data_IF_074329710127
#
_entry.id   IF_074329710127
#
_cell.length_a   1.000
_cell.length_b   1.000
_cell.length_c   1.000
_cell.angle_alpha   90.00
_cell.angle_beta   90.00
_cell.angle_gamma   90.00
#
_symmetry.space_group_name_H-M   'P 1'
#
loop_
_entity.id
_entity.type
_entity.pdbx_description
1 polymer ?
#
# COMPACT_ATOMS: atom_id res chain seq x y z
N UNK A 1 8.49 7.47 1.59
CA UNK A 1 9.98 7.99 2.12
C UNK A 1 10.00 9.79 1.91
N UNK A 2 10.27 10.15 3.59
CA UNK A 2 10.31 11.54 3.24
C UNK A 2 11.77 12.02 3.11
N UNK A 3 11.98 12.68 2.25
CA UNK A 3 13.89 12.84 1.47
C UNK A 3 14.33 14.25 1.86
N UNK A 4 15.05 14.34 2.11
CA UNK A 4 15.64 15.82 2.05
C UNK A 4 16.56 16.13 1.19
N UNK A 5 16.63 16.86 0.38
CA UNK A 5 17.39 16.89 -0.94
C UNK A 5 18.14 18.28 -0.64
N UNK A 6 19.54 18.08 -0.60
CA UNK A 6 20.48 19.10 -0.60
C UNK A 6 20.60 19.63 -2.00
N UNK A 7 21.01 20.69 -2.39
CA UNK A 7 21.04 21.15 -4.27
C UNK A 7 21.43 22.67 -3.97
N UNK A 8 22.28 22.93 -5.03
CA UNK A 8 22.33 24.38 -5.39
C UNK A 8 21.10 25.27 -5.64
N UNK A 9 20.60 26.46 -5.40
CA UNK A 9 20.10 26.85 -6.33
C UNK A 9 19.48 26.38 -7.49
N UNK A 10 20.87 26.82 -8.48
CA UNK A 10 20.92 26.90 -10.33
C UNK A 10 19.93 25.50 -10.06
N UNK A 11 20.56 24.28 -9.54
CA UNK A 11 20.27 22.92 -10.01
C UNK A 11 18.65 22.45 -9.24
N UNK A 12 18.20 23.49 -8.84
CA UNK A 12 16.87 23.00 -7.77
C UNK A 12 16.05 22.21 -8.64
N UNK A 13 15.92 22.50 -10.25
CA UNK A 13 15.04 22.54 -11.16
C UNK A 13 15.22 21.35 -11.84
N UNK A 14 16.45 21.44 -12.18
CA UNK A 14 17.11 19.45 -12.43
C UNK A 14 16.83 18.22 -11.31
N UNK A 15 17.07 18.66 -10.06
CA UNK A 15 17.37 17.90 -8.84
C UNK A 15 15.68 17.06 -8.95
N UNK A 16 14.66 18.70 -8.95
CA UNK A 16 13.28 18.18 -8.95
C UNK A 16 12.44 17.50 -10.22
N UNK A 17 13.08 17.66 -11.15
CA UNK A 17 12.54 16.78 -12.29
C UNK A 17 13.57 15.82 -12.21
N UNK A 18 14.84 15.17 -11.83
CA UNK A 18 15.31 14.09 -11.74
C UNK A 18 15.08 12.98 -10.58
N UNK A 19 14.17 13.02 -9.50
CA UNK A 19 13.67 12.94 -8.46
C UNK A 19 12.33 12.24 -8.66
N UNK A 20 11.83 13.00 -9.39
CA UNK A 20 10.16 12.68 -9.84
C UNK A 20 10.39 11.88 -10.99
N UNK A 21 11.40 11.81 -11.90
CA UNK A 21 11.13 10.53 -13.00
C UNK A 21 11.72 9.37 -12.32
N UNK A 22 12.85 9.36 -11.18
CA UNK A 22 13.20 8.36 -10.53
C UNK A 22 12.12 7.57 -9.65
N UNK A 23 11.25 8.16 -8.47
CA UNK A 23 9.97 8.20 -8.21
C UNK A 23 9.09 7.08 -8.95
N UNK A 24 9.09 7.94 -10.47
CA UNK A 24 7.56 6.95 -11.55
C UNK A 24 8.27 5.72 -11.85
N UNK A 25 9.80 5.66 -11.89
CA UNK A 25 10.49 4.70 -12.72
C UNK A 25 10.91 3.51 -11.84
N UNK A 26 11.19 3.76 -10.69
CA UNK A 26 11.38 3.01 -9.50
C UNK A 26 9.82 2.66 -9.12
N UNK A 27 8.83 3.19 -9.31
CA UNK A 27 7.71 3.00 -8.34
C UNK A 27 7.66 2.99 -6.98
N UNK A 28 8.39 3.95 -5.94
CA UNK A 28 8.62 4.25 -4.80
C UNK A 28 7.95 5.55 -4.33
N UNK A 29 7.14 5.47 -3.54
CA UNK A 29 6.68 6.74 -3.36
C UNK A 29 7.44 7.79 -2.16
N UNK A 30 8.37 9.15 -2.84
CA UNK A 30 9.29 9.73 -2.55
C UNK A 30 8.72 11.16 -1.82
N UNK A 31 8.58 11.49 -0.62
CA UNK A 31 8.31 12.93 -0.66
C UNK A 31 8.76 14.10 -0.09
N UNK A 32 9.94 14.51 -1.31
CA UNK A 32 11.01 15.27 -1.46
C UNK A 32 10.75 16.75 -0.66
N UNK A 33 11.73 17.02 0.39
CA UNK A 33 11.83 18.16 0.79
C UNK A 33 12.41 19.47 0.16
N UNK A 34 12.70 20.30 -0.51
CA UNK A 34 13.51 21.26 -0.72
C UNK A 34 13.50 22.37 -0.09
N UNK A 35 14.38 23.13 0.51
CA UNK A 35 14.26 24.58 0.96
C UNK A 35 14.98 25.67 -0.19
N UNK A 36 14.81 26.79 0.19
CA UNK A 36 15.66 27.85 0.02
C UNK A 36 15.96 28.12 0.81
N UNK A 37 17.25 27.81 0.97
CA UNK A 37 18.25 28.58 2.11
C UNK A 37 18.58 30.13 1.85
N UNK A 38 17.89 31.04 0.60
CA UNK A 38 18.46 32.21 0.78
C UNK A 38 17.58 33.33 1.23
N UNK A 39 16.12 32.55 1.41
CA UNK A 39 15.22 34.11 1.61
C UNK A 39 14.37 34.38 3.02
N UNK A 40 14.78 33.68 4.43
CA UNK A 40 14.73 33.98 5.63
C UNK A 40 15.76 33.35 6.56
N UNK A 41 16.05 34.42 7.50
CA UNK A 41 16.62 34.05 8.80
C UNK A 41 16.48 33.16 9.51
N UNK A 42 15.18 32.73 9.54
CA UNK A 42 14.72 31.14 9.79
C UNK A 42 15.23 30.03 9.18
N UNK A 43 16.22 29.81 8.21
CA UNK A 43 15.97 28.75 7.46
C UNK A 43 16.71 27.49 7.98
N UNK A 44 17.91 27.88 8.59
CA UNK A 44 18.99 27.13 9.12
C UNK A 44 17.80 26.19 10.25
N UNK A 45 17.29 26.68 11.22
CA UNK A 45 16.35 25.87 12.32
C UNK A 45 15.61 25.30 11.37
N UNK A 46 14.74 25.48 10.73
CA UNK A 46 13.95 25.07 9.29
C UNK A 46 14.69 23.45 8.93
N UNK A 47 15.55 24.16 8.07
CA UNK A 47 16.43 22.87 7.72
C UNK A 47 17.22 21.51 8.63
N UNK A 48 17.14 21.82 9.77
CA UNK A 48 17.61 20.90 11.17
C UNK A 48 16.38 20.24 10.99
N UNK A 49 15.29 20.92 11.55
CA UNK A 49 13.95 20.06 11.67
C UNK A 49 13.51 19.27 10.32
N UNK A 50 13.66 19.25 9.28
CA UNK A 50 13.38 18.87 8.12
C UNK A 50 14.55 17.65 7.91
N UNK A 51 15.83 17.62 8.41
CA UNK A 51 16.83 16.71 7.76
C UNK A 51 17.04 15.49 9.23
N UNK A 52 16.63 15.67 10.60
CA UNK A 52 16.09 15.17 11.32
C UNK A 52 14.63 14.39 11.01
N UNK A 53 13.61 14.43 10.69
CA UNK A 53 12.65 14.27 10.17
C UNK A 53 12.84 13.34 8.56
N UNK A 54 13.58 13.61 8.23
CA UNK A 54 13.79 13.46 6.69
C UNK A 54 14.09 11.75 7.28
N UNK A 55 13.47 10.31 6.37
CA UNK A 55 14.42 9.21 6.23
C UNK A 55 15.52 9.13 5.96
N UNK A 56 16.47 10.08 5.03
CA UNK A 56 17.40 10.05 4.10
C UNK A 56 17.91 11.30 3.29
N UNK A 57 18.87 11.77 3.33
CA UNK A 57 19.56 12.77 2.69
C UNK A 57 19.79 12.42 1.03
N UNK A 58 19.39 13.25 0.13
CA UNK A 58 19.72 13.41 -1.05
C UNK A 58 20.57 14.66 -1.58
N UNK A 59 21.38 14.08 -1.91
CA UNK A 59 22.56 15.03 -2.42
C UNK A 59 22.56 15.41 -3.85
N UNK A 60 22.33 16.44 -4.39
CA UNK A 60 22.55 16.74 -6.04
C UNK A 60 23.46 17.08 -5.92
N UNK A 61 24.29 16.79 -7.05
CA UNK A 61 25.86 17.21 -7.34
C UNK A 61 26.80 17.38 -6.39
N UNK A 62 27.31 16.33 -5.76
CA UNK A 62 27.58 16.89 -4.79
C UNK A 62 28.71 18.12 -4.27
N UNK A 63 29.63 17.97 -5.89
CA UNK A 63 31.03 19.07 -6.19
C UNK A 63 30.08 20.71 -6.07
N UNK A 64 28.80 20.59 -6.85
CA UNK A 64 28.27 22.07 -6.65
C UNK A 64 27.77 22.29 -5.31
N UNK A 65 27.50 21.14 -4.49
CA UNK A 65 27.09 21.93 -3.09
C UNK A 65 28.30 21.95 -2.56
N UNK A 66 29.38 21.33 -2.90
CA UNK A 66 30.25 21.74 -1.66
C UNK A 66 30.90 23.14 -1.88
N UNK A 67 30.57 24.06 -3.02
CA UNK A 67 31.04 25.68 -3.34
C UNK A 67 30.12 26.55 -2.91
N UNK A 68 29.19 25.78 -2.38
CA UNK A 68 27.92 26.64 -1.27
C UNK A 68 28.39 26.79 0.16
N UNK A 69 28.50 27.60 0.71
CA UNK A 69 28.66 27.32 1.63
C UNK A 69 27.14 27.27 2.67
N UNK A 70 26.08 27.38 2.00
CA UNK A 70 24.71 26.94 2.81
C UNK A 70 24.77 25.21 2.79
N UNK A 71 24.77 24.86 1.35
CA UNK A 71 24.61 23.45 1.14
C UNK A 71 25.91 22.63 1.68
N UNK A 72 26.42 23.28 1.89
CA UNK A 72 28.01 22.63 3.01
C UNK A 72 27.47 22.13 3.87
N UNK A 73 26.74 23.49 5.08
CA UNK A 73 26.30 23.86 6.06
C UNK A 73 24.94 22.78 6.23
N UNK A 74 24.09 22.52 5.04
CA UNK A 74 23.33 21.19 5.83
C UNK A 74 23.83 19.90 5.47
N UNK A 75 25.14 19.54 4.43
CA UNK A 75 25.70 18.46 3.99
C UNK A 75 26.51 18.16 5.40
N UNK A 76 27.05 19.16 6.34
CA UNK A 76 27.76 19.02 7.59
C UNK A 76 26.65 18.54 8.45
N UNK A 77 25.22 18.78 8.35
CA UNK A 77 24.54 18.80 9.81
C UNK A 77 23.90 17.56 9.16
N UNK A 78 23.52 17.25 8.30
CA UNK A 78 23.18 15.44 7.64
C UNK A 78 24.19 14.78 8.35
N UNK A 79 25.63 14.55 8.37
CA UNK A 79 26.31 13.82 9.14
C UNK A 79 26.38 13.88 10.28
N UNK A 80 26.49 15.07 11.05
CA UNK A 80 26.16 15.23 12.70
C UNK A 80 24.89 14.15 13.15
N UNK A 81 23.92 14.27 12.15
CA UNK A 81 22.68 13.55 12.51
C UNK A 81 22.73 12.33 12.15
N UNK A 82 24.01 12.08 11.53
CA UNK A 82 24.36 10.16 10.83
C UNK A 82 22.97 9.92 10.10
N UNK A 83 22.37 10.78 9.38
CA UNK A 83 21.64 10.27 8.07
C UNK A 83 22.48 9.74 6.99
N UNK A 84 21.48 8.54 6.38
CA UNK A 84 22.33 8.06 5.64
C UNK A 84 22.36 9.48 4.08
N UNK A 85 23.48 9.57 3.53
CA UNK A 85 23.59 9.97 2.42
C UNK A 85 23.15 9.33 0.94
N UNK A 86 22.58 10.12 0.14
CA UNK A 86 22.70 9.27 -1.02
C UNK A 86 23.08 10.57 -2.38
N UNK A 87 24.27 10.19 -3.10
CA UNK A 87 24.24 11.01 -4.11
C UNK A 87 23.65 11.00 -5.49
N UNK A 88 23.12 12.22 -6.13
CA UNK A 88 22.58 11.58 -7.30
C UNK A 88 23.49 13.15 -8.38
N UNK A 89 23.69 12.74 -9.25
CA UNK A 89 24.14 13.61 -10.32
C UNK A 89 23.61 13.12 -11.92
N UNK A 90 23.57 14.09 -12.91
CA UNK A 90 23.30 14.37 -13.65
C UNK A 90 23.56 13.23 -14.60
N UNK A 91 24.73 12.16 -14.62
CA UNK A 91 25.19 11.30 -15.21
C UNK A 91 25.25 9.93 -14.29
N UNK A 92 24.62 8.48 -14.49
CA UNK A 92 25.31 7.38 -13.44
C UNK A 92 24.42 7.38 -12.37
N UNK A 93 23.33 6.95 -12.33
CA UNK A 93 22.67 7.37 -11.15
C UNK A 93 22.34 5.83 -10.37
N UNK A 94 22.26 4.89 -11.03
CA UNK A 94 22.12 3.65 -10.96
C UNK A 94 22.00 2.35 -9.45
N UNK A 95 23.41 2.69 -9.09
CA UNK A 95 23.79 2.60 -7.67
C UNK A 95 22.82 3.60 -6.57
N UNK A 96 23.30 4.65 -6.54
CA UNK A 96 21.99 5.64 -5.86
C UNK A 96 20.36 4.82 -6.16
N UNK A 97 19.92 5.14 -7.23
CA UNK A 97 18.59 4.55 -7.35
C UNK A 97 18.32 3.18 -6.45
N UNK A 98 19.72 1.84 -6.80
CA UNK A 98 19.74 1.11 -5.93
C UNK A 98 19.77 0.57 -4.80
N UNK A 99 20.37 2.04 -4.06
CA UNK A 99 20.30 1.69 -2.58
C UNK A 99 18.81 2.53 -2.20
N UNK A 100 18.77 3.87 -2.87
CA UNK A 100 17.09 4.31 -2.79
C UNK A 100 15.64 3.52 -2.39
N UNK A 101 16.01 2.28 -3.32
CA UNK A 101 15.36 1.14 -3.33
C UNK A 101 15.31 0.07 -2.34
N UNK A 102 16.50 0.17 -1.54
CA UNK A 102 16.97 -0.59 -0.77
C UNK A 102 16.10 -0.27 0.45
N UNK A 103 16.67 0.84 1.18
CA UNK A 103 15.98 1.87 1.65
C UNK A 103 14.47 2.07 1.96
N UNK A 104 14.21 2.15 1.39
CA UNK A 104 12.61 2.62 0.62
C UNK A 104 11.51 1.42 1.15
N UNK A 105 12.26 0.00 0.77
CA UNK A 105 11.52 -1.35 0.79
C UNK A 105 12.54 -1.96 2.01
N UNK A 106 12.67 -0.97 2.99
CA UNK A 106 13.76 -1.64 4.17
C UNK A 106 14.63 -3.03 4.30
N UNK A 107 15.17 -3.26 3.05
CA UNK A 107 15.44 -4.66 2.68
C UNK A 107 16.72 -4.76 3.58
N UNK A 108 17.40 -3.99 4.32
CA UNK A 108 18.60 -4.30 5.11
C UNK A 108 17.97 -4.75 6.20
N UNK A 109 17.42 -3.96 6.68
CA UNK A 109 16.26 -4.19 8.02
C UNK A 109 15.59 -6.07 7.82
N UNK A 110 15.10 -5.99 6.62
CA UNK A 110 14.14 -7.52 6.49
C UNK A 110 15.88 -8.72 6.85
N UNK A 111 16.38 -8.70 5.73
CA UNK A 111 17.80 -9.54 5.57
C UNK A 111 18.28 -9.60 7.07
N UNK A 112 18.60 -8.77 7.78
CA UNK A 112 19.17 -8.02 9.30
C UNK A 112 18.41 -9.58 10.28
N UNK A 113 17.23 -9.48 10.15
CA UNK A 113 16.32 -10.38 11.24
C UNK A 113 16.42 -12.15 10.85
N UNK A 114 17.54 -12.02 9.43
CA UNK A 114 17.66 -13.88 9.49
C UNK A 114 19.00 -13.64 9.68
N UNK A 115 19.78 -13.04 10.61
CA UNK A 115 21.65 -12.98 10.34
C UNK A 115 22.12 -13.91 11.68
N UNK A 116 21.35 -14.49 12.53
CA UNK A 116 21.59 -15.97 13.24
C UNK A 116 21.19 -16.94 12.79
N UNK A 117 22.64 -17.58 13.32
CA UNK A 117 22.60 -19.43 12.74
C UNK A 117 21.28 -20.23 13.38
N UNK A 118 20.50 -20.51 12.32
CA UNK A 118 19.35 -21.16 12.71
C UNK A 118 19.36 -22.28 12.05
N UNK A 119 19.82 -23.37 13.59
CA UNK A 119 19.62 -25.26 13.34
C UNK A 119 18.13 -25.30 13.00
N UNK A 120 17.45 -24.37 13.29
CA UNK A 120 16.02 -24.51 13.50
C UNK A 120 15.34 -23.97 11.99
N UNK A 121 15.76 -23.75 11.20
CA UNK A 121 15.39 -22.97 9.58
C UNK A 121 14.18 -24.00 9.23
N UNK A 122 14.50 -25.25 8.90
CA UNK A 122 13.04 -26.33 8.85
C UNK A 122 12.08 -25.59 9.37
N UNK A 123 12.06 -25.56 10.89
CA UNK A 123 10.94 -25.03 11.47
C UNK A 123 10.41 -23.69 11.72
N UNK A 124 11.33 -23.20 11.40
CA UNK A 124 10.56 -21.52 11.58
C UNK A 124 9.57 -21.77 10.13
N UNK A 125 10.07 -22.63 8.98
CA UNK A 125 9.72 -22.24 7.56
C UNK A 125 8.38 -23.45 7.96
N UNK A 126 8.20 -24.55 7.98
CA UNK A 126 7.14 -24.86 8.86
C UNK A 126 5.77 -24.18 9.28
N UNK A 127 6.13 -23.45 10.63
CA UNK A 127 5.60 -22.55 11.13
C UNK A 127 5.01 -21.35 10.26
N UNK A 128 5.82 -20.58 9.52
CA UNK A 128 5.10 -19.91 8.70
C UNK A 128 4.30 -19.95 7.16
N UNK A 129 4.34 -21.45 7.27
CA UNK A 129 3.45 -22.19 6.00
C UNK A 129 2.49 -22.04 6.46
N UNK A 130 2.41 -22.86 7.93
CA UNK A 130 1.52 -23.05 8.00
C UNK A 130 0.52 -21.74 8.83
N UNK A 131 1.06 -20.65 9.29
CA UNK A 131 0.80 -19.25 9.59
C UNK A 131 -0.03 -19.09 8.39
N UNK A 132 0.63 -19.27 7.15
CA UNK A 132 -0.03 -18.59 6.24
C UNK A 132 -1.03 -19.36 5.38
N UNK A 133 -1.29 -20.77 5.71
CA UNK A 133 -2.46 -21.57 5.67
C UNK A 133 -3.23 -21.24 6.17
N UNK A 134 -3.53 -21.01 7.59
CA UNK A 134 -4.12 -20.38 8.81
C UNK A 134 -5.11 -19.04 8.11
N UNK A 135 -3.90 -17.88 7.83
CA UNK A 135 -4.90 -16.94 7.31
C UNK A 135 -5.61 -17.06 6.06
N UNK A 136 -5.26 -18.02 4.77
CA UNK A 136 -6.49 -18.29 3.80
C UNK A 136 -7.14 -19.52 4.44
N UNK A 137 -7.27 -19.28 5.79
CA UNK A 137 -8.43 -20.42 6.06
C UNK A 137 -9.54 -19.03 6.72
N UNK A 138 -8.85 -18.48 7.47
CA UNK A 138 -9.57 -17.33 8.31
C UNK A 138 -10.36 -16.42 6.76
N UNK A 139 -9.64 -16.27 6.01
CA UNK A 139 -9.85 -15.27 5.27
C UNK A 139 -11.36 -15.78 4.57
N UNK A 140 -11.49 -17.02 4.11
CA UNK A 140 -12.46 -18.17 3.86
C UNK A 140 -13.84 -18.12 4.12
N UNK A 141 -13.22 -18.36 5.96
CA UNK A 141 -14.41 -18.22 6.75
C UNK A 141 -15.27 -16.30 7.00
N UNK A 142 -13.92 -15.19 6.82
CA UNK A 142 -14.54 -13.85 6.27
C UNK A 142 -15.20 -13.29 5.34
N UNK A 143 -15.43 -14.64 4.54
CA UNK A 143 -15.80 -14.45 3.34
C UNK A 143 -17.27 -14.51 3.23
N UNK A 144 -17.43 -16.22 3.91
CA UNK A 144 -18.69 -16.52 4.39
C UNK A 144 -19.72 -15.51 5.11
N UNK A 145 -18.88 -15.14 6.33
CA UNK A 145 -19.54 -14.25 7.06
C UNK A 145 -20.36 -13.28 6.46
N UNK A 146 -19.19 -12.07 5.49
CA UNK A 146 -19.76 -11.32 4.87
C UNK A 146 -20.90 -11.33 4.00
N UNK A 147 -20.92 -12.79 3.65
CA UNK A 147 -22.15 -13.19 2.21
C UNK A 147 -23.15 -13.71 2.95
N UNK A 148 -23.37 -13.83 4.41
CA UNK A 148 -24.40 -14.58 5.22
C UNK A 148 -24.78 -12.85 6.10
N UNK A 149 -24.20 -12.43 6.31
CA UNK A 149 -24.49 -11.06 6.88
C UNK A 149 -24.87 -9.85 5.68
N UNK A 150 -24.66 -9.91 4.70
CA UNK A 150 -25.33 -9.09 3.91
C UNK A 150 -26.67 -9.92 2.94
N UNK A 151 -26.20 -10.96 2.93
CA UNK A 151 -27.34 -11.52 2.10
C UNK A 151 -28.40 -11.42 3.45
N UNK A 152 -28.47 -11.96 4.52
CA UNK A 152 -29.87 -11.77 5.80
C UNK A 152 -30.33 -9.93 5.69
N UNK A 153 -29.43 -9.28 5.44
CA UNK A 153 -30.02 -7.97 5.38
C UNK A 153 -30.75 -7.58 4.33
N UNK A 154 -30.49 -8.23 2.72
CA UNK A 154 -31.14 -7.99 1.44
C UNK A 154 -32.36 -8.91 1.73
N UNK A 155 -32.03 -9.85 2.25
CA UNK A 155 -33.50 -10.91 2.55
C UNK A 155 -34.75 -9.92 3.93
N UNK A 156 -34.24 -9.63 4.40
CA UNK A 156 -35.22 -8.44 5.84
C UNK A 156 -35.72 -7.74 4.89
N UNK A 157 -34.89 -6.56 4.00
CA UNK A 157 -34.92 -5.52 3.37
C UNK A 157 -36.18 -6.22 2.16
N UNK A 158 -35.62 -7.13 1.57
CA UNK A 158 -36.92 -8.07 0.34
C UNK A 158 -38.17 -8.31 1.23
N UNK A 159 -38.39 -8.17 2.63
CA UNK A 159 -39.64 -9.26 3.52
C UNK A 159 -39.96 -7.68 3.72
N UNK A 160 -40.01 -6.09 3.65
CA UNK A 160 -40.24 -5.66 3.98
C UNK A 160 -40.73 -4.86 3.04
N UNK A 161 -40.30 -5.00 1.91
CA UNK A 161 -40.79 -4.25 0.43
C UNK A 161 -41.66 -4.86 0.59
N UNK A 162 -41.83 -6.64 0.06
CA UNK A 162 -43.00 -7.60 -0.09
C UNK A 162 -44.11 -7.24 0.83
N UNK A 163 -44.34 -6.74 2.36
CA UNK A 163 -45.16 -6.44 2.94
C UNK A 163 -45.97 -4.90 3.06
N UNK A 164 -45.20 -4.43 2.51
CA UNK A 164 -46.09 -3.20 1.83
C UNK A 164 -45.66 -2.29 3.29
N UNK A 165 -44.42 -2.76 4.12
CA UNK A 165 -44.12 -1.91 5.27
C UNK A 165 -43.54 -0.64 4.80
N UNK A 166 -42.78 -0.78 3.29
CA UNK A 166 -42.05 0.14 2.53
C UNK A 166 -42.80 1.18 2.16
N UNK A 167 -43.20 2.44 2.84
CA UNK A 167 -44.07 3.49 1.95
C UNK A 167 -43.90 4.60 1.99
N UNK A 168 -44.15 6.18 1.25
CA UNK A 168 -43.59 6.94 1.40
C UNK A 168 -43.07 7.41 2.34
N UNK A 169 -43.72 7.15 3.61
CA UNK A 169 -42.60 7.97 5.20
C UNK A 169 -41.85 7.00 5.38
N UNK A 170 -41.78 5.71 5.02
CA UNK A 170 -40.82 4.68 5.65
C UNK A 170 -39.86 4.18 4.86
N UNK A 171 -39.60 4.74 3.72
CA UNK A 171 -38.73 4.27 2.53
C UNK A 171 -36.98 5.47 3.23
N UNK A 172 -36.79 5.94 4.52
CA UNK A 172 -36.14 6.17 4.83
C UNK A 172 -34.88 4.70 5.44
N UNK A 173 -36.05 3.79 5.71
CA UNK A 173 -35.55 2.75 6.12
C UNK A 173 -34.95 1.29 5.10
N UNK A 174 -35.61 2.03 3.96
CA UNK A 174 -34.86 1.42 3.04
C UNK A 174 -33.13 1.36 2.89
N UNK A 175 -33.17 3.14 2.39
CA UNK A 175 -31.83 3.70 2.47
C UNK A 175 -31.00 3.35 3.48
N UNK A 176 -31.39 2.97 4.77
CA UNK A 176 -30.53 3.10 5.99
C UNK A 176 -30.41 1.18 5.54
N UNK A 177 -31.06 0.58 5.39
CA UNK A 177 -30.64 -0.65 4.63
C UNK A 177 -29.42 -1.19 3.89
N UNK A 178 -29.82 -0.16 2.59
CA UNK A 178 -28.79 0.01 1.95
C UNK A 178 -27.36 0.83 1.97
N UNK A 179 -27.70 1.91 3.02
CA UNK A 179 -26.54 2.69 3.58
C UNK A 179 -25.76 1.53 4.26
N UNK A 180 -25.74 0.22 5.06
CA UNK A 180 -25.50 -0.62 6.12
C UNK A 180 -24.58 -1.55 5.62
N UNK A 181 -25.57 -2.06 4.23
CA UNK A 181 -24.75 -2.93 3.25
C UNK A 181 -23.74 -2.63 2.28
N UNK A 182 -23.43 -1.24 2.00
CA UNK A 182 -22.96 -0.82 1.22
C UNK A 182 -21.30 -0.42 2.15
N UNK A 183 -21.71 0.09 3.18
CA UNK A 183 -20.71 -0.02 4.35
C UNK A 183 -19.85 -1.70 4.44
N UNK A 184 -20.41 -2.37 4.73
CA UNK A 184 -20.22 -3.96 4.60
C UNK A 184 -19.37 -4.29 3.46
N UNK A 185 -19.32 -4.41 2.14
CA UNK A 185 -19.20 -3.90 1.08
C UNK A 185 -17.68 -3.48 0.58
N UNK A 186 -17.99 -2.30 1.68
CA UNK A 186 -16.65 -1.69 2.08
C UNK A 186 -15.77 -2.38 2.67
N UNK A 187 -15.98 -2.58 4.24
CA UNK A 187 -15.20 -3.48 5.01
C UNK A 187 -14.99 -4.54 4.21
N UNK A 188 -15.90 -5.43 3.81
CA UNK A 188 -15.33 -6.83 3.36
C UNK A 188 -14.10 -6.57 2.36
N UNK A 189 -14.40 -5.67 1.48
CA UNK A 189 -13.17 -5.31 -0.03
C UNK A 189 -11.86 -4.94 1.19
N UNK A 190 -11.90 -4.33 2.02
CA UNK A 190 -11.10 -3.63 2.75
C UNK A 190 -10.11 -4.70 3.41
N UNK A 191 -11.04 -5.87 4.16
CA UNK A 191 -10.52 -6.96 4.81
C UNK A 191 -9.64 -8.18 3.84
N UNK A 192 -10.55 -8.45 2.67
CA UNK A 192 -9.46 -8.95 1.28
C UNK A 192 -8.05 -8.43 0.84
N UNK A 193 -8.54 -6.81 1.16
CA UNK A 193 -7.36 -6.45 0.51
C UNK A 193 -5.90 -6.45 1.30
N UNK A 194 -6.37 -6.27 2.73
CA UNK A 194 -5.08 -6.65 3.93
C UNK A 194 -4.75 -8.57 4.16
N UNK A 195 -5.84 -9.20 3.83
CA UNK A 195 -5.22 -10.27 3.47
C UNK A 195 -3.99 -10.61 2.71
N UNK A 196 -4.49 -10.34 1.55
CA UNK A 196 -3.78 -10.05 0.52
C UNK A 196 -2.33 -9.75 0.89
N UNK A 197 -2.12 -8.37 1.36
CA UNK A 197 -0.98 -7.94 1.57
C UNK A 197 -0.56 -8.31 3.21
N UNK A 198 -0.73 -9.26 3.92
CA UNK A 198 -0.31 -9.90 4.72
C UNK A 198 0.33 -11.33 4.32
N UNK A 199 -0.27 -11.96 3.60
CA UNK A 199 -0.13 -13.35 3.13
C UNK A 199 1.17 -12.57 2.30
N UNK A 200 1.11 -12.11 1.15
CA UNK A 200 2.34 -11.67 0.36
C UNK A 200 3.75 -11.46 1.46
N UNK A 201 3.72 -10.70 2.49
CA UNK A 201 4.66 -10.30 3.15
C UNK A 201 5.19 -11.48 3.73
N UNK A 202 4.10 -12.41 4.58
CA UNK A 202 4.44 -13.94 4.88
C UNK A 202 5.16 -14.71 4.28
N UNK A 203 5.03 -15.01 2.44
CA UNK A 203 5.54 -15.26 1.42
C UNK A 203 6.67 -14.87 1.42
N UNK A 204 7.15 -13.65 1.49
CA UNK A 204 8.42 -13.33 1.13
C UNK A 204 9.29 -13.58 2.58
N UNK A 205 9.07 -13.99 4.07
CA UNK A 205 9.39 -14.35 4.70
C UNK A 205 9.66 -16.02 4.35
N UNK A 206 8.63 -16.87 3.88
CA UNK A 206 8.64 -18.15 3.07
C UNK A 206 10.03 -18.04 2.57
N UNK A 207 9.72 -17.52 1.63
CA UNK A 207 10.72 -17.50 0.42
C UNK A 207 12.10 -17.13 0.63
N UNK A 208 12.36 -16.47 1.93
CA UNK A 208 13.81 -16.03 2.43
C UNK A 208 14.40 -17.22 3.24
N UNK A 209 13.46 -17.77 3.95
CA UNK A 209 13.81 -19.11 4.68
C UNK A 209 14.28 -20.16 4.14
N UNK A 210 13.54 -20.62 2.28
CA UNK A 210 13.69 -21.30 1.55
C UNK A 210 14.79 -21.60 0.88
N UNK A 211 16.15 -20.26 1.21
CA UNK A 211 17.06 -19.56 0.42
C UNK A 211 18.05 -20.65 1.35
N UNK A 212 18.13 -21.26 2.32
CA UNK A 212 18.72 -22.13 3.43
C UNK A 212 18.40 -23.61 3.01
N UNK A 213 17.04 -23.91 2.11
CA UNK A 213 16.73 -25.19 2.29
C UNK A 213 17.19 -25.96 1.11
N UNK A 214 17.78 -27.58 0.89
CA UNK A 214 18.09 -28.29 -0.38
C UNK A 214 16.96 -27.94 -1.17
N UNK A 215 16.01 -27.55 -1.53
CA UNK A 215 15.05 -27.28 -2.32
C UNK A 215 14.02 -25.88 -2.23
N UNK A 216 13.82 -25.68 -3.01
CA UNK A 216 13.07 -23.80 -2.77
C UNK A 216 11.56 -24.40 -3.24
N UNK A 217 10.77 -25.09 -2.94
CA UNK A 217 9.43 -25.87 -3.92
C UNK A 217 8.32 -24.14 -3.63
N UNK A 218 8.35 -23.35 -2.74
CA UNK A 218 7.35 -22.59 -3.02
C UNK A 218 8.32 -21.16 -3.83
N UNK A 219 9.18 -21.28 -4.10
CA UNK A 219 10.15 -20.64 -4.85
C UNK A 219 9.87 -20.64 -6.02
N UNK A 220 9.92 -22.07 -6.72
CA UNK A 220 9.99 -23.13 -8.00
C UNK A 220 8.22 -22.84 -8.59
N UNK A 221 7.05 -23.13 -7.21
CA UNK A 221 5.56 -22.52 -7.20
C UNK A 221 5.69 -21.17 -7.98
N UNK A 222 6.29 -20.44 -7.44
CA UNK A 222 5.92 -18.65 -8.00
C UNK A 222 6.80 -18.28 -9.53
N UNK A 223 7.45 -18.75 -9.43
CA UNK A 223 8.56 -19.18 -10.56
C UNK A 223 7.23 -19.60 -12.05
N UNK A 224 6.76 -20.56 -11.62
CA UNK A 224 6.01 -21.61 -12.58
C UNK A 224 4.63 -20.68 -13.09
N UNK A 225 4.32 -20.03 -11.83
CA UNK A 225 3.24 -18.91 -11.94
C UNK A 225 3.82 -17.62 -12.91
N UNK A 226 4.79 -17.68 -13.26
CA UNK A 226 5.54 -16.28 -13.69
C UNK A 226 5.91 -15.30 -12.81
N UNK A 227 6.14 -15.28 -11.71
CA UNK A 227 6.35 -14.10 -10.89
C UNK A 227 5.56 -12.95 -11.02
N UNK A 228 4.08 -13.29 -11.27
CA UNK A 228 2.95 -11.94 -11.01
C UNK A 228 3.21 -11.32 -12.32
N UNK A 229 4.54 -11.25 -13.48
CA UNK A 229 4.52 -10.60 -14.62
C UNK A 229 4.07 -11.41 -15.80
N UNK A 230 3.17 -12.47 -15.88
CA UNK A 230 2.46 -13.10 -16.78
C UNK A 230 0.75 -13.28 -15.95
N UNK A 231 0.16 -12.23 -16.77
CA UNK A 231 -1.33 -12.16 -16.34
C UNK A 231 -1.86 -13.58 -16.62
N UNK A 232 -1.79 -13.99 -18.09
CA UNK A 232 -1.98 -15.31 -18.62
C UNK A 232 -1.94 -16.54 -17.53
N UNK A 233 -0.93 -16.46 -17.18
CA UNK A 233 -0.69 -17.68 -16.32
C UNK A 233 -0.89 -17.44 -14.55
N UNK A 234 -0.60 -16.14 -13.94
CA UNK A 234 -1.70 -15.81 -12.53
C UNK A 234 -2.19 -15.03 -12.30
N UNK A 235 -3.51 -14.66 -11.95
CA UNK A 235 -3.99 -13.52 -11.55
C UNK A 235 -4.35 -14.17 -10.09
N UNK A 236 -3.99 -13.04 -9.40
CA UNK A 236 -4.14 -12.96 -7.43
C UNK A 236 -5.93 -13.24 -7.34
N UNK A 237 -5.90 -14.75 -6.22
CA UNK A 237 -7.18 -14.17 -5.86
C UNK A 237 -7.13 -13.08 -5.30
N UNK A 238 -7.08 -12.55 -4.68
CA UNK A 238 -7.16 -11.47 -3.99
C UNK A 238 -8.09 -9.95 -5.42
N UNK A 239 -7.53 -10.40 -6.65
CA UNK A 239 -7.83 -9.33 -8.04
C UNK A 239 -9.27 -10.14 -7.92
N UNK A 240 -9.39 -11.19 -7.90
CA UNK A 240 -10.75 -11.81 -8.18
C UNK A 240 -11.33 -11.78 -7.28
N UNK A 241 -11.34 -12.14 -6.18
CA UNK A 241 -12.53 -11.78 -5.16
C UNK A 241 -12.93 -10.52 -4.58
N UNK A 242 -11.99 -9.57 -4.13
CA UNK A 242 -12.27 -7.93 -4.55
C UNK A 242 -13.55 -7.85 -5.24
N UNK A 243 -13.98 -8.58 -6.62
CA UNK A 243 -15.12 -8.36 -7.63
C UNK A 243 -16.38 -8.39 -6.89
N UNK A 244 -16.45 -9.48 -5.74
CA UNK A 244 -17.49 -10.37 -4.73
C UNK A 244 -18.25 -8.68 -4.27
N UNK A 245 -17.45 -8.42 -3.28
CA UNK A 245 -18.01 -6.74 -2.71
C UNK A 245 -18.32 -5.97 -3.88
N UNK A 246 -18.04 -5.64 -4.79
CA UNK A 246 -18.55 -4.69 -5.90
C UNK A 246 -20.00 -5.03 -6.42
N UNK A 247 -20.09 -6.57 -6.63
CA UNK A 247 -21.42 -6.85 -7.41
C UNK A 247 -22.30 -6.92 -6.21
N UNK A 248 -22.22 -7.15 -4.90
CA UNK A 248 -23.16 -7.16 -3.98
C UNK A 248 -23.40 -5.37 -3.53
N UNK A 249 -22.54 -4.82 -4.03
CA UNK A 249 -22.53 -3.20 -3.83
C UNK A 249 -23.67 -2.47 -5.16
N UNK A 250 -23.25 -3.35 -5.68
CA UNK A 250 -24.04 -2.79 -7.74
C UNK A 250 -25.79 -3.47 -7.10
N UNK A 251 -25.80 -4.65 -6.71
CA UNK A 251 -27.08 -4.85 -6.54
C UNK A 251 -27.93 -4.40 -5.53
N UNK A 252 -27.07 -4.18 -4.58
CA UNK A 252 -28.18 -3.29 -3.11
C UNK A 252 -28.27 -1.82 -4.04
N UNK A 253 -27.29 -1.07 -4.32
CA UNK A 253 -27.83 0.14 -5.25
C UNK A 253 -28.95 -0.30 -6.10
N UNK A 254 -28.88 -1.25 -7.36
CA UNK A 254 -29.91 -1.46 -8.35
C UNK A 254 -31.28 -1.90 -7.46
N UNK A 255 -31.27 -2.56 -7.23
CA UNK A 255 -32.27 -2.94 -5.74
C UNK A 255 -33.37 -1.83 -5.04
N UNK A 256 -32.39 -1.32 -4.46
CA UNK A 256 -32.87 0.03 -3.58
C UNK A 256 -33.53 1.15 -4.72
N UNK A 257 -32.78 1.65 -5.96
CA UNK A 257 -33.42 2.14 -6.56
C UNK A 257 -34.33 1.86 -7.64
N UNK A 258 -34.91 0.31 -7.93
CA UNK A 258 -35.53 -0.36 -8.07
C UNK A 258 -36.87 -0.20 -7.09
N UNK A 259 -36.96 -0.65 -6.14
CA UNK A 259 -38.29 -0.32 -5.06
C UNK A 259 -38.20 1.23 -4.71
N UNK A 260 -37.13 2.19 -5.02
CA UNK A 260 -38.09 3.49 -4.64
C UNK A 260 -38.87 3.93 -5.64
N UNK A 261 -38.36 3.62 -7.53
CA UNK A 261 -39.42 4.16 -8.56
C UNK A 261 -40.96 3.07 -8.55
N UNK A 262 -40.26 1.95 -7.32
CA UNK A 262 -41.85 1.31 -7.29
C UNK A 262 -43.23 1.88 -6.78
N UNK A 263 -42.57 2.49 -5.48
CA UNK A 263 -43.01 3.25 -4.58
C UNK A 263 -43.21 4.24 -4.85
N UNK A 264 -42.93 4.84 -5.74
CA UNK A 264 -43.53 7.05 -6.05
C UNK A 264 -44.59 6.89 -7.21
N UNK A 265 -44.48 5.41 -7.77
CA UNK A 265 -45.41 5.13 -8.99
C UNK A 265 -46.61 4.48 -8.56
N UNK A 266 -46.50 4.09 -7.54
CA UNK A 266 -47.76 3.77 -6.45
C UNK A 266 -48.42 4.64 -5.72
N UNK A 267 -47.56 5.67 -5.70
CA UNK A 267 -48.08 6.51 -4.62
C UNK A 267 -48.50 7.87 -5.53
N UNK A 268 -48.41 7.98 -6.85
CA UNK A 268 -48.97 8.91 -8.12
C UNK A 268 -50.32 8.50 -8.90
N UNK A 269 -50.44 6.93 -8.10
CA UNK A 269 -51.30 6.22 -8.81
C UNK A 269 -53.16 5.95 -7.63
N UNK A 270 -52.61 6.99 -6.37
CA UNK A 270 -53.58 7.38 -5.74
C UNK A 270 -53.79 8.58 -5.16
#
# INVERSE_FOLDING_TARGET
MKIFVIHRFEDNKKARELIKELSRNAKINLQPVFLDSYRNGSWKAKAIDEIYNSEIVVVYNLQHCKESPNALWELNKAEEAKKEIIELSEKNNDEAISRLITVYNMKDEFEDCFSSNTDNTMELYKLMVQSSEQLIQRRQATNAFFITVIGSLLAVAGLFASTGTLNGDSIFILYGFAGVGILLCNSWKNLIENYGKLNKAKFDVILRLEKALGAQIYSAEWIALGKGMRKEKYKSFTATEKNVPFLFMLLIIVLTIAITIWIIYKNDLF
#
